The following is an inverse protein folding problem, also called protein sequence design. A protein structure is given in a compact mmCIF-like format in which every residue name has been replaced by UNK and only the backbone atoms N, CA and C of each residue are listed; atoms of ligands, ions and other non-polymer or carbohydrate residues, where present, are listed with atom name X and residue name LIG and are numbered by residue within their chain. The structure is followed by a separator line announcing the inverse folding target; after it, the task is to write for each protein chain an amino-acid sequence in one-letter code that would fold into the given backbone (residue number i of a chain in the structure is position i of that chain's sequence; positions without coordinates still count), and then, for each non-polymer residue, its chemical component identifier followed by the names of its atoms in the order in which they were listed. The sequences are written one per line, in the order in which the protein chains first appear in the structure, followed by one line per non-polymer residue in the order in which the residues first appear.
data_IF_214646608632
#
_entry.id   IF_214646608632
#
_cell.length_a   1.000
_cell.length_b   1.000
_cell.length_c   1.000
_cell.angle_alpha   90.00
_cell.angle_beta   90.00
_cell.angle_gamma   90.00
#
_symmetry.space_group_name_H-M   'P 1'
#
loop_
_entity.id
_entity.type
_entity.pdbx_description
1 polymer ?
#
# COMPACT_ATOMS: atom_id res chain seq x y z
N UNK A 1 -2.15 1.69 18.77
CA UNK A 1 -0.76 1.52 19.40
C UNK A 1 0.48 0.70 18.47
N UNK A 2 1.18 0.21 17.31
CA UNK A 2 1.98 -0.65 16.83
C UNK A 2 2.47 -1.63 17.68
N UNK A 3 1.91 -3.30 17.28
CA UNK A 3 2.20 -4.19 18.11
C UNK A 3 3.38 -4.81 17.73
N UNK A 4 4.40 -3.88 17.18
CA UNK A 4 6.10 -4.02 16.51
C UNK A 4 6.33 -3.12 16.74
N UNK A 5 7.49 -3.15 17.64
CA UNK A 5 8.51 -2.33 17.49
C UNK A 5 9.63 -1.96 16.40
N UNK A 6 9.86 -2.94 15.80
CA UNK A 6 10.46 -3.03 14.53
C UNK A 6 9.21 -2.49 13.26
N UNK A 7 8.58 -2.36 13.07
CA UNK A 7 7.53 -1.56 12.01
C UNK A 7 7.94 -0.08 12.35
N UNK A 8 7.17 -0.04 14.02
CA UNK A 8 7.37 1.85 14.44
C UNK A 8 9.12 2.09 13.70
N UNK A 9 9.82 1.98 14.17
CA UNK A 9 10.73 2.06 14.04
C UNK A 9 11.09 2.70 12.58
N UNK A 10 11.15 1.89 12.29
CA UNK A 10 11.35 1.93 10.61
C UNK A 10 10.41 3.08 9.86
N UNK A 11 9.10 3.21 10.37
CA UNK A 11 8.01 4.12 10.25
C UNK A 11 8.55 5.71 10.50
N UNK A 12 9.11 5.29 11.48
CA UNK A 12 9.93 6.81 12.22
C UNK A 12 11.07 7.21 11.33
N UNK A 13 12.03 6.17 10.73
CA UNK A 13 13.00 6.60 10.00
C UNK A 13 12.46 7.01 9.02
N UNK A 14 11.67 6.16 8.29
CA UNK A 14 11.31 7.31 6.59
C UNK A 14 10.36 8.37 7.16
N UNK A 15 9.52 8.61 7.87
CA UNK A 15 8.78 10.07 7.79
C UNK A 15 9.86 10.85 8.46
N UNK A 16 11.38 10.93 8.65
CA UNK A 16 11.80 11.69 9.13
C UNK A 16 12.72 12.25 7.80
N UNK A 17 13.04 11.40 6.91
CA UNK A 17 13.40 11.29 5.74
C UNK A 17 12.93 11.66 4.30
N UNK A 18 11.33 11.16 4.28
CA UNK A 18 10.78 11.12 3.27
C UNK A 18 9.11 11.54 3.43
N UNK A 19 8.71 12.32 2.47
CA UNK A 19 7.44 12.31 2.73
C UNK A 19 6.56 11.02 2.74
N UNK A 20 5.54 10.92 3.31
CA UNK A 20 4.51 9.99 3.54
C UNK A 20 3.29 10.31 2.49
N UNK A 21 2.96 9.08 1.86
CA UNK A 21 2.09 9.21 0.91
C UNK A 21 0.68 8.45 1.21
N UNK A 22 -0.16 8.53 1.11
CA UNK A 22 -1.73 7.51 0.95
C UNK A 22 -2.40 7.40 -0.26
N UNK A 23 -3.11 6.61 -0.14
CA UNK A 23 -3.81 6.60 -1.48
C UNK A 23 -5.65 5.98 -1.38
N UNK A 24 -6.37 6.66 -1.70
CA UNK A 24 -7.77 6.25 -1.69
C UNK A 24 -8.50 4.53 -0.81
N UNK A 25 -7.43 3.69 -1.79
CA UNK A 25 -7.83 2.43 -1.31
C UNK A 25 -7.29 1.75 0.22
N UNK A 26 -6.40 2.18 0.55
CA UNK A 26 -5.82 2.09 1.62
C UNK A 26 -6.36 3.25 3.03
N UNK A 27 -6.47 4.17 2.74
CA UNK A 27 -7.13 4.92 3.79
C UNK A 27 -8.76 4.46 4.04
N UNK A 28 -9.50 3.82 3.14
CA UNK A 28 -10.97 3.51 3.26
C UNK A 28 -10.46 2.08 4.09
N UNK A 29 -9.64 1.10 3.79
CA UNK A 29 -9.40 -0.15 4.65
C UNK A 29 -8.88 0.43 6.58
N UNK A 30 -7.96 1.48 6.02
CA UNK A 30 -7.90 2.12 7.88
C UNK A 30 -8.56 2.68 8.33
N UNK A 31 -9.40 3.37 7.51
CA UNK A 31 -10.70 3.52 8.45
C UNK A 31 -12.02 2.94 8.29
N UNK A 32 -12.06 1.85 7.42
CA UNK A 32 -13.07 0.85 7.68
C UNK A 32 -13.08 -0.46 8.99
N UNK A 33 -11.28 -0.20 9.70
CA UNK A 33 -11.18 -0.99 11.06
C UNK A 33 -11.95 0.02 12.41
N UNK A 34 -12.68 0.86 11.98
CA UNK A 34 -13.00 1.90 13.25
C UNK A 34 -14.49 0.93 13.77
N UNK A 35 -14.33 1.21 14.98
CA UNK A 35 -15.53 0.13 15.82
C UNK A 35 -16.65 0.86 16.19
N UNK A 36 -16.39 2.27 15.91
CA UNK A 36 -17.26 3.70 16.01
C UNK A 36 -17.28 4.39 15.11
N UNK A 37 -18.27 5.64 15.43
CA UNK A 37 -17.92 6.69 14.28
C UNK A 37 -17.24 7.57 14.74
N UNK A 38 -16.72 7.85 16.05
CA UNK A 38 -15.87 8.86 16.65
C UNK A 38 -14.56 8.42 16.48
N UNK A 39 -14.28 7.20 16.22
CA UNK A 39 -13.18 6.42 16.15
C UNK A 39 -12.26 6.61 14.00
N UNK A 40 -13.63 6.43 13.32
CA UNK A 40 -13.84 6.53 11.97
C UNK A 40 -13.29 7.88 11.53
N UNK A 41 -14.18 8.75 12.25
CA UNK A 41 -13.49 10.84 12.18
C UNK A 41 -11.90 10.98 12.82
N UNK A 42 -11.82 10.26 13.84
CA UNK A 42 -10.19 10.46 14.08
C UNK A 42 -9.49 9.90 13.24
N UNK A 43 -9.68 8.68 12.55
CA UNK A 43 -8.84 7.85 11.37
C UNK A 43 -8.55 8.77 9.84
N UNK A 44 -10.08 9.39 10.11
CA UNK A 44 -10.00 10.47 8.72
C UNK A 44 -9.29 11.25 9.00
N UNK A 45 -8.72 11.86 10.27
CA UNK A 45 -8.31 13.52 10.72
C UNK A 45 -6.38 12.81 10.63
N UNK A 46 -6.36 11.32 11.20
CA UNK A 46 -4.73 10.87 11.10
C UNK A 46 -4.01 10.82 9.49
N UNK A 47 -5.29 10.67 8.41
CA UNK A 47 -4.95 10.58 7.26
C UNK A 47 -4.80 12.14 6.40
N UNK A 48 -5.26 12.98 6.94
CA UNK A 48 -5.11 14.81 6.37
C UNK A 48 -3.64 15.05 6.98
N UNK A 49 -2.74 14.23 8.03
CA UNK A 49 -1.20 14.56 8.13
C UNK A 49 -0.39 14.31 7.07
N UNK A 50 -0.96 13.23 6.27
CA UNK A 50 -0.11 12.65 4.76
C UNK A 50 -0.51 13.28 3.71
N UNK A 51 0.59 12.95 2.81
CA UNK A 51 0.55 13.92 1.14
C UNK A 51 -1.00 12.46 0.39
N UNK A 52 -1.17 13.19 -0.11
CA UNK A 52 -2.46 12.27 -0.88
C UNK A 52 -1.80 11.92 -2.14
N UNK A 53 -1.69 10.45 -2.68
CA UNK A 53 -1.47 10.34 -4.18
C UNK A 53 -2.32 10.78 -5.37
N UNK A 54 -1.59 11.94 -6.20
CA UNK A 54 -2.20 12.97 -6.89
C UNK A 54 -2.95 12.00 -7.98
N UNK A 55 -2.17 10.63 -8.75
CA UNK A 55 -2.46 10.54 -9.87
C UNK A 55 -2.97 9.31 -9.71
N UNK A 56 -4.36 8.98 -10.43
CA UNK A 56 -5.37 7.62 -10.25
C UNK A 56 -5.13 6.59 -11.36
N UNK A 57 -4.71 5.81 -10.81
CA UNK A 57 -4.26 4.85 -12.18
C UNK A 57 -5.33 5.03 -13.12
N UNK A 58 -5.08 4.11 -14.32
CA UNK A 58 -6.02 3.72 -15.05
C UNK A 58 -6.51 2.11 -14.72
N UNK A 59 -7.88 1.69 -15.17
CA UNK A 59 -7.85 0.34 -15.43
C UNK A 59 -7.48 -0.59 -15.95
N UNK A 60 -6.82 -0.16 -16.70
CA UNK A 60 -5.72 -0.97 -17.31
C UNK A 60 -4.72 -1.34 -16.81
N UNK A 61 -3.67 -0.36 -15.89
CA UNK A 61 -2.71 -0.75 -15.13
C UNK A 61 -2.94 -1.53 -13.98
N UNK A 62 -4.34 -1.77 -13.29
CA UNK A 62 -4.87 -2.35 -12.46
C UNK A 62 -5.05 -3.85 -12.77
N UNK A 63 -5.64 -3.97 -14.13
CA UNK A 63 -5.66 -4.99 -14.62
C UNK A 63 -4.44 -5.94 -14.92
N UNK A 64 -3.68 -4.97 -15.27
CA UNK A 64 -2.57 -5.46 -15.87
C UNK A 64 -1.59 -5.92 -15.16
N UNK A 65 -1.62 -5.57 -13.69
CA UNK A 65 -0.69 -6.16 -12.28
C UNK A 65 -1.57 -7.59 -12.19
N UNK A 66 -3.12 -7.69 -12.27
CA UNK A 66 -3.64 -8.86 -11.86
C UNK A 66 -3.33 -9.74 -13.13
N UNK A 67 -2.81 -9.51 -14.38
CA UNK A 67 -3.00 -10.51 -15.36
C UNK A 67 -1.48 -11.08 -15.12
N UNK A 68 -0.43 -9.99 -14.75
CA UNK A 68 0.49 -10.64 -14.35
C UNK A 68 0.77 -11.28 -13.32
N UNK A 69 0.13 -11.43 -12.21
CA UNK A 69 -0.29 -12.54 -11.05
C UNK A 69 -0.61 -13.78 -11.75
N UNK A 70 -1.71 -13.58 -12.51
CA UNK A 70 -2.28 -14.81 -12.80
C UNK A 70 -1.43 -15.48 -14.15
N UNK A 71 -0.83 -15.04 -15.17
CA UNK A 71 0.18 -15.19 -15.74
C UNK A 71 1.52 -16.24 -15.14
N UNK A 72 1.92 -16.02 -14.02
CA UNK A 72 2.73 -16.22 -13.02
C UNK A 72 2.21 -17.41 -12.44
N UNK A 73 1.29 -17.88 -12.64
CA UNK A 73 0.66 -19.16 -11.17
C UNK A 73 0.42 -18.12 -9.93
N UNK A 74 0.34 -17.01 -9.39
CA UNK A 74 0.47 -16.44 -8.42
C UNK A 74 -0.96 -16.29 -8.23
N UNK A 75 -1.93 -16.42 -9.19
CA UNK A 75 -3.54 -16.05 -9.20
C UNK A 75 -4.00 -15.01 -7.67
N UNK A 76 -4.60 -15.65 -6.99
CA UNK A 76 -4.90 -14.75 -5.62
C UNK A 76 -3.76 -14.82 -4.71
N UNK A 77 -2.58 -14.91 -4.99
CA UNK A 77 -1.59 -14.17 -4.17
C UNK A 77 -1.25 -12.61 -3.80
N UNK A 78 -2.15 -11.80 -3.89
CA UNK A 78 -2.40 -11.10 -3.58
C UNK A 78 -3.86 -10.08 -3.28
N UNK A 79 -4.27 -9.56 -2.59
CA UNK A 79 -5.76 -9.12 -2.39
C UNK A 79 -6.23 -7.94 -3.52
N UNK A 80 -7.26 -7.95 -3.73
CA UNK A 80 -7.92 -7.24 -5.06
C UNK A 80 -7.12 -5.18 -4.29
N UNK A 81 -7.43 -5.31 -3.07
CA UNK A 81 -7.08 -3.83 -2.74
C UNK A 81 -5.38 -3.58 -3.10
N UNK A 82 -4.89 -4.38 -2.95
CA UNK A 82 -3.06 -4.62 -2.79
C UNK A 82 -2.90 -4.34 -4.13
N UNK A 83 -3.33 -5.06 -4.96
CA UNK A 83 -3.58 -4.92 -6.63
C UNK A 83 -3.68 -3.60 -6.63
N UNK A 84 -4.94 -2.60 -6.23
CA UNK A 84 -5.05 -1.20 -6.66
C UNK A 84 -3.45 -0.06 -5.88
N UNK A 85 -3.53 -0.18 -4.88
CA UNK A 85 -2.68 -0.28 -3.96
C UNK A 85 -1.12 0.50 -4.48
N UNK A 86 -0.30 -0.99 -5.38
CA UNK A 86 -0.01 -1.37 -6.18
C UNK A 86 0.17 -0.01 -7.63
N UNK A 87 -1.42 -0.32 -7.70
CA UNK A 87 -1.37 0.46 -9.04
C UNK A 87 -0.94 2.11 -9.06
N UNK A 88 -1.44 2.45 -7.47
CA UNK A 88 -1.24 4.02 -7.44
C UNK A 88 0.07 3.85 -6.97
N UNK A 89 1.18 3.24 -6.56
CA UNK A 89 2.39 3.57 -6.36
C UNK A 89 2.97 3.58 -7.70
N UNK A 90 2.99 3.08 -8.34
CA UNK A 90 3.43 2.65 -9.93
C UNK A 90 2.45 4.13 -10.65
N UNK A 91 1.79 5.02 -10.09
CA UNK A 91 1.10 5.73 -11.09
C UNK A 91 2.00 7.02 -10.90
N UNK A 92 2.15 6.61 -9.61
CA UNK A 92 2.66 8.24 -8.46
C UNK A 92 4.19 7.75 -8.16
N UNK A 93 4.97 6.56 -8.78
CA UNK A 93 6.43 6.19 -8.56
C UNK A 93 6.78 6.57 -7.02
N UNK A 94 5.96 5.65 -6.32
CA UNK A 94 6.00 5.62 -4.64
C UNK A 94 6.18 4.34 -4.96
N UNK A 95 7.23 4.32 -3.75
CA UNK A 95 7.54 2.69 -3.17
C UNK A 95 6.79 2.58 -1.68
N UNK A 96 6.50 1.07 -2.08
CA UNK A 96 5.53 0.44 -0.77
C UNK A 96 6.26 0.44 0.72
N UNK A 97 5.83 0.84 1.67
CA UNK A 97 6.37 -0.25 2.81
C UNK A 97 5.36 -0.50 3.25
N UNK A 98 5.56 -1.80 3.73
CA UNK A 98 4.67 -2.91 4.21
C UNK A 98 5.34 -3.67 4.81
N UNK A 99 4.04 -4.43 6.10
CA UNK A 99 4.44 -5.63 6.42
C UNK A 99 3.26 -7.01 6.12
N UNK A 100 3.11 -6.70 4.79
CA UNK A 100 2.33 -7.74 4.37
C UNK A 100 3.12 -8.38 2.81
N UNK A 101 3.47 -9.84 2.86
CA UNK A 101 3.75 -10.18 1.72
C UNK A 101 3.21 -10.45 0.45
N UNK A 102 2.23 -9.95 0.36
CA UNK A 102 1.38 -9.96 -0.91
C UNK A 102 1.88 -8.92 -1.72
N UNK A 103 2.68 -7.75 -1.09
CA UNK A 103 3.27 -7.32 -2.19
C UNK A 103 4.61 -7.81 -3.15
N UNK A 104 5.25 -8.63 -2.42
CA UNK A 104 6.35 -9.45 -2.83
C UNK A 104 5.77 -10.06 -3.75
N UNK A 105 4.74 -10.93 -4.30
CA UNK A 105 4.01 -11.40 -4.95
C UNK A 105 3.79 -10.61 -5.70
N UNK A 106 3.32 -9.33 -5.66
CA UNK A 106 2.60 -8.37 -6.89
C UNK A 106 4.21 -7.85 -7.21
N UNK A 107 5.53 -7.77 -6.75
CA UNK A 107 6.71 -7.35 -7.07
C UNK A 107 7.41 -8.24 -7.95
N UNK A 108 7.35 -9.92 -7.77
CA UNK A 108 7.85 -11.05 -8.72
C UNK A 108 6.88 -10.95 -9.72
N UNK A 109 5.43 -10.74 -9.94
CA UNK A 109 4.83 -11.03 -11.03
C UNK A 109 4.96 -9.92 -11.90
N UNK A 110 5.33 -8.77 -11.52
CA UNK A 110 5.65 -7.34 -12.26
C UNK A 110 7.30 -7.55 -12.93
N UNK A 111 7.93 -8.31 -12.27
CA UNK A 111 9.61 -8.45 -12.61
C UNK A 111 10.00 -7.12 -12.16
N UNK A 112 11.85 -6.82 -11.93
CA UNK A 112 12.67 -6.07 -11.68
C UNK A 112 12.07 -4.68 -12.10
N UNK A 113 12.21 -3.62 -11.20
CA UNK A 113 12.10 -2.92 -11.09
C UNK A 113 10.72 -1.76 -12.33
N UNK A 114 9.76 -2.45 -12.34
CA UNK A 114 8.42 -1.77 -12.14
C UNK A 114 7.94 -1.26 -11.26
N UNK A 115 7.86 -2.42 -10.12
CA UNK A 115 7.36 -1.70 -8.77
C UNK A 115 8.26 -2.13 -7.49
N UNK A 116 7.76 -1.41 -6.97
CA UNK A 116 9.01 -0.92 -5.56
C UNK A 116 8.17 -1.18 -4.24
N UNK A 117 8.52 -2.05 -3.14
CA UNK A 117 8.08 -2.23 -2.36
C UNK A 117 9.28 -2.48 -1.08
N UNK A 118 9.38 -2.01 -0.16
CA UNK A 118 9.88 -2.94 0.72
C UNK A 118 9.22 -3.81 2.43
N UNK A 119 9.43 -5.03 2.38
CA UNK A 119 8.73 -5.23 3.83
C UNK A 119 9.67 -5.49 4.93
N UNK A 120 8.80 -5.10 6.25
CA UNK A 120 8.82 -4.92 7.15
C UNK A 120 8.22 -6.07 8.56
N UNK A 121 9.59 -6.50 8.46
CA UNK A 121 8.67 -7.93 9.60
C UNK A 121 8.47 -7.23 10.86
N UNK A 122 7.71 -7.85 11.49
CA UNK A 122 7.10 -7.54 13.09
C UNK A 122 8.17 -8.04 13.97
#
# INVERSE_FOLDING_TARGET
MARSANIRRRFEEITNTYPIYTCPPQVLEYCWSARNPAEYAEFRRDMELYTPAVNTPNQSEVLDIQQALWDNGLMRGAGNTDVLIAAYAITNDLTILTADHDFEHIQRALGAGRFRQEFVSE
#
